data_IF_067549305691
#
_entry.id   IF_067549305691
#
_cell.length_a   1.000
_cell.length_b   1.000
_cell.length_c   1.000
_cell.angle_alpha   90.00
_cell.angle_beta   90.00
_cell.angle_gamma   90.00
#
_symmetry.space_group_name_H-M   'P 1'
#
loop_
_entity.id
_entity.type
_entity.pdbx_description
1 polymer ?
#
# COMPACT_ATOMS: atom_id res chain seq x y z
N UNK A 1 -0.74 -40.01 6.58
CA UNK A 1 -1.18 -38.93 6.25
C UNK A 1 -0.83 -37.43 5.77
N UNK A 2 -1.49 -36.86 4.34
CA UNK A 2 -1.33 -35.64 4.13
C UNK A 2 -0.67 -34.51 5.17
N UNK A 3 0.08 -33.66 4.74
CA UNK A 3 0.61 -32.99 5.31
C UNK A 3 -0.47 -31.35 5.58
N UNK A 4 -0.54 -30.51 6.31
CA UNK A 4 -1.34 -29.63 6.64
C UNK A 4 -0.10 -28.16 5.73
N UNK A 5 -1.29 -27.81 4.81
CA UNK A 5 -0.62 -26.57 4.13
C UNK A 5 -1.69 -25.44 4.56
N UNK A 6 -0.72 -24.14 5.10
CA UNK A 6 -1.37 -23.35 5.09
C UNK A 6 -1.48 -21.99 4.28
N UNK A 7 -2.82 -21.76 3.48
CA UNK A 7 -2.55 -20.61 2.58
C UNK A 7 -3.15 -19.33 2.86
N UNK A 8 -2.36 -18.16 2.69
CA UNK A 8 -3.28 -17.02 2.38
C UNK A 8 -3.54 -16.10 1.38
N UNK A 9 -4.88 -15.85 0.60
CA UNK A 9 -4.93 -15.37 0.18
C UNK A 9 -5.31 -13.80 0.43
N UNK A 10 -4.51 -12.76 -0.03
CA UNK A 10 -4.75 -11.05 0.39
C UNK A 10 -5.14 -10.62 -1.07
N UNK A 11 -6.25 -9.82 -1.04
CA UNK A 11 -6.75 -8.81 -2.34
C UNK A 11 -6.99 -7.25 -1.55
N UNK A 12 -7.52 -6.56 -2.41
CA UNK A 12 -7.73 -5.41 -2.00
C UNK A 12 -8.91 -5.13 -2.73
N UNK A 13 -10.14 -4.75 -2.20
CA UNK A 13 -11.55 -4.24 -2.97
C UNK A 13 -11.83 -2.92 -2.11
N UNK A 14 -12.47 -1.63 -3.21
CA UNK A 14 -12.81 -0.39 -2.49
C UNK A 14 -13.28 0.11 -1.03
N UNK A 15 -13.12 -1.35 -0.04
CA UNK A 15 -13.48 -1.14 1.20
C UNK A 15 -12.57 -1.48 2.18
N UNK A 16 -11.26 -2.18 1.78
CA UNK A 16 -9.86 -1.85 2.04
C UNK A 16 -8.84 -3.51 1.52
N UNK A 17 -8.55 -4.28 2.50
CA UNK A 17 -7.63 -5.44 2.70
C UNK A 17 -8.22 -6.37 2.69
N UNK A 18 -8.91 -7.55 1.81
CA UNK A 18 -9.14 -8.61 2.48
C UNK A 18 -8.13 -9.72 2.70
N UNK A 19 -8.35 -10.93 3.45
CA UNK A 19 -7.85 -11.95 4.22
C UNK A 19 -8.40 -13.61 3.83
N UNK A 20 -8.32 -14.42 2.88
CA UNK A 20 -8.69 -15.32 2.79
C UNK A 20 -7.84 -16.66 3.13
N UNK A 21 -8.27 -17.40 4.90
CA UNK A 21 -7.30 -18.63 4.55
C UNK A 21 -8.15 -19.67 4.67
N UNK A 22 -7.27 -21.07 4.38
CA UNK A 22 -7.46 -22.35 3.90
C UNK A 22 -6.66 -23.36 4.33
N UNK A 23 -6.75 -24.63 5.15
CA UNK A 23 -5.73 -25.61 5.53
C UNK A 23 -5.69 -26.75 4.02
N UNK A 24 -5.03 -26.93 3.23
CA UNK A 24 -5.18 -27.87 2.40
C UNK A 24 -3.90 -29.12 2.76
N UNK A 25 -5.42 -30.16 2.75
CA UNK A 25 -4.72 -31.76 3.12
C UNK A 25 -4.74 -32.51 1.58
N UNK A 26 -3.63 -32.65 0.79
CA UNK A 26 -3.34 -33.24 -0.51
C UNK A 26 -4.83 -32.56 -1.39
N UNK A 27 -5.73 -33.34 -1.86
CA UNK A 27 -6.84 -33.14 -2.80
C UNK A 27 -8.22 -31.71 -1.76
N UNK A 28 -8.12 -32.08 -0.62
CA UNK A 28 -9.03 -31.46 0.52
C UNK A 28 -8.76 -30.27 0.48
N UNK A 29 -9.46 -28.96 0.82
CA UNK A 29 -9.56 -27.90 1.29
C UNK A 29 -10.45 -27.44 2.19
N UNK A 30 -9.74 -26.98 3.53
CA UNK A 30 -10.78 -26.49 4.66
C UNK A 30 -10.63 -24.88 4.50
N UNK A 31 -12.25 -24.22 4.30
CA UNK A 31 -12.11 -22.82 4.74
C UNK A 31 -11.87 -22.36 6.37
N UNK A 32 -10.77 -21.73 6.37
CA UNK A 32 -10.51 -21.14 7.95
C UNK A 32 -10.97 -19.86 7.68
N UNK A 33 -10.79 -19.28 7.20
CA UNK A 33 -11.49 -17.93 7.34
C UNK A 33 -11.60 -17.18 6.06
N UNK A 34 -13.08 -17.24 5.82
CA UNK A 34 -13.80 -17.15 4.07
C UNK A 34 -13.51 -16.08 3.63
N UNK A 35 -14.00 -15.65 1.98
CA UNK A 35 -14.28 -14.61 1.39
C UNK A 35 -16.02 -14.43 1.26
N UNK A 36 -16.48 -13.33 1.22
CA UNK A 36 -17.88 -13.18 1.06
C UNK A 36 -18.30 -14.40 -0.14
N UNK A 37 -17.71 -14.33 -1.18
CA UNK A 37 -17.37 -15.64 -2.33
C UNK A 37 -17.62 -17.08 -1.88
N UNK A 38 -16.77 -17.08 -1.17
CA UNK A 38 -17.01 -18.65 -0.33
C UNK A 38 -17.98 -19.05 0.81
N UNK A 39 -18.57 -17.86 0.87
CA UNK A 39 -19.67 -17.55 2.14
C UNK A 39 -21.20 -18.25 1.15
N UNK A 40 -20.84 -17.62 -0.29
CA UNK A 40 -22.05 -17.91 -0.81
C UNK A 40 -22.04 -19.28 -1.96
N UNK A 41 -20.89 -20.32 -1.01
CA UNK A 41 -20.36 -20.94 -2.36
C UNK A 41 -21.21 -22.33 -1.62
N UNK A 42 -21.64 -23.21 -2.41
CA UNK A 42 -22.10 -24.40 -2.74
C UNK A 42 -21.21 -25.60 -1.29
N UNK A 43 -21.36 -26.17 -1.06
CA UNK A 43 -20.67 -27.53 -0.44
C UNK A 43 -21.29 -28.49 -0.63
N UNK A 44 -20.45 -29.14 -1.51
CA UNK A 44 -20.52 -30.76 -2.11
C UNK A 44 -20.69 -31.72 -1.06
N UNK A 45 -21.82 -32.41 -0.97
CA UNK A 45 -22.26 -33.11 -0.19
C UNK A 45 -21.28 -34.22 -0.11
N UNK A 46 -20.55 -34.59 -1.23
CA UNK A 46 -20.05 -36.30 -1.08
C UNK A 46 -18.56 -35.72 -1.13
N UNK A 47 -17.82 -34.67 -0.90
CA UNK A 47 -16.52 -33.99 -0.56
C UNK A 47 -16.83 -34.35 0.99
N UNK A 48 -17.98 -33.52 1.64
CA UNK A 48 -17.88 -33.83 3.41
C UNK A 48 -17.89 -35.36 3.84
N UNK A 49 -18.20 -35.91 3.23
CA UNK A 49 -17.97 -37.34 3.49
C UNK A 49 -16.61 -38.09 3.97
N UNK A 50 -16.27 -37.71 2.77
CA UNK A 50 -14.10 -38.18 2.88
C UNK A 50 -13.76 -37.11 3.11
N UNK A 51 -14.07 -35.58 3.84
CA UNK A 51 -13.20 -34.71 4.36
C UNK A 51 -13.48 -35.32 5.81
N UNK A 52 -14.69 -35.95 6.44
CA UNK A 52 -14.97 -36.16 7.97
C UNK A 52 -13.74 -37.20 7.96
N UNK A 53 -12.97 -37.72 7.22
CA UNK A 53 -12.27 -39.50 7.39
C UNK A 53 -10.72 -38.45 7.66
N UNK A 54 -10.20 -37.25 7.15
CA UNK A 54 -8.78 -36.80 7.43
C UNK A 54 -8.74 -35.90 8.76
N UNK A 55 -7.79 -36.55 9.44
CA UNK A 55 -6.83 -36.00 10.63
C UNK A 55 -6.65 -34.63 10.61
N UNK A 56 -7.27 -33.68 10.82
CA UNK A 56 -6.71 -32.35 10.61
C UNK A 56 -5.67 -31.90 11.75
N UNK A 57 -4.71 -31.10 11.54
CA UNK A 57 -3.97 -30.29 12.22
C UNK A 57 -4.56 -29.18 13.07
N UNK A 58 -5.77 -29.39 13.30
CA UNK A 58 -6.26 -28.15 14.33
C UNK A 58 -5.77 -27.26 15.35
N UNK A 59 -4.26 -27.57 15.70
CA UNK A 59 -3.63 -26.64 16.17
C UNK A 59 -3.09 -25.04 15.54
N UNK A 60 -2.64 -26.28 14.31
CA UNK A 60 -2.25 -25.54 13.01
C UNK A 60 -2.83 -24.23 12.64
N UNK A 61 -3.95 -25.08 12.28
CA UNK A 61 -5.28 -24.17 12.23
C UNK A 61 -5.32 -23.07 12.80
N UNK A 62 -5.82 -23.47 14.13
CA UNK A 62 -6.14 -22.01 14.89
C UNK A 62 -5.10 -21.41 15.23
N UNK A 63 -3.58 -21.58 15.14
CA UNK A 63 -2.89 -21.08 15.29
C UNK A 63 -2.83 -20.28 13.66
N UNK A 64 -2.69 -20.31 12.61
CA UNK A 64 -3.11 -19.76 11.78
C UNK A 64 -3.94 -18.49 11.19
N UNK A 65 -5.57 -19.02 12.15
CA UNK A 65 -6.86 -17.98 12.30
C UNK A 65 -6.12 -16.85 13.58
N UNK A 66 -5.38 -17.19 14.47
CA UNK A 66 -5.28 -16.72 15.35
C UNK A 66 -4.12 -15.27 14.55
N UNK A 67 -3.38 -15.55 13.65
CA UNK A 67 -2.45 -14.79 13.35
C UNK A 67 -3.45 -14.00 12.40
N UNK A 68 -4.42 -13.87 11.54
CA UNK A 68 -4.98 -13.52 10.91
C UNK A 68 -6.13 -11.92 11.84
N UNK A 69 -6.58 -13.05 12.72
CA UNK A 69 -7.05 -12.26 13.85
C UNK A 69 -6.54 -11.03 14.35
N UNK A 70 -5.23 -11.70 14.45
CA UNK A 70 -4.11 -10.46 14.73
C UNK A 70 -4.21 -9.22 13.89
N UNK A 71 -4.03 -9.43 12.87
CA UNK A 71 -3.39 -8.72 11.28
C UNK A 71 -4.64 -7.98 10.88
N UNK A 72 -5.89 -8.69 10.90
CA UNK A 72 -7.26 -8.26 10.35
C UNK A 72 -8.42 -7.82 11.32
N UNK A 73 -8.45 -6.37 11.60
CA UNK A 73 -9.55 -6.62 13.29
C UNK A 73 -10.54 -6.13 13.09
N UNK A 74 -11.23 -6.61 11.50
CA UNK A 74 -12.15 -6.14 11.12
C UNK A 74 -12.66 -7.86 10.57
N UNK A 75 -13.10 -8.76 11.82
CA UNK A 75 -13.35 -9.73 11.13
C UNK A 75 -14.55 -10.37 12.28
N UNK A 76 -15.84 -11.44 11.72
CA UNK A 76 -16.24 -12.42 12.11
C UNK A 76 -16.72 -13.61 11.67
N UNK A 77 -17.19 -13.86 12.58
CA UNK A 77 -17.16 -15.95 11.74
C UNK A 77 -18.67 -15.84 10.55
N UNK A 78 -19.04 -14.52 10.36
CA UNK A 78 -20.24 -14.32 9.56
C UNK A 78 -19.57 -13.42 8.17
N UNK A 79 -18.43 -12.95 8.36
CA UNK A 79 -17.91 -11.93 7.51
C UNK A 79 -16.55 -12.16 7.05
N UNK A 80 -15.86 -11.61 6.01
CA UNK A 80 -14.29 -11.62 5.55
C UNK A 80 -13.50 -10.93 6.64
N UNK A 81 -12.31 -11.42 6.35
CA UNK A 81 -11.45 -11.03 7.60
C UNK A 81 -10.84 -9.53 6.37
N UNK A 82 -10.83 -8.38 7.07
CA UNK A 82 -10.94 -7.13 6.54
C UNK A 82 -9.79 -5.95 7.90
N UNK A 83 -9.19 -5.16 7.13
CA UNK A 83 -8.72 -3.83 6.98
C UNK A 83 -9.09 -2.84 6.36
N UNK A 84 -9.79 -2.11 6.59
CA UNK A 84 -10.53 -1.37 6.32
C UNK A 84 -9.81 -0.74 5.17
N UNK A 85 -10.19 0.72 4.26
CA UNK A 85 -9.25 1.12 3.54
C UNK A 85 -9.05 2.80 4.53
N UNK A 86 -9.55 3.11 5.01
CA UNK A 86 -9.24 4.54 6.21
C UNK A 86 -8.38 4.39 7.07
N UNK A 87 -8.15 2.66 7.26
CA UNK A 87 -7.22 2.33 8.26
C UNK A 87 -5.74 2.09 8.00
N UNK A 88 -4.71 3.49 8.12
CA UNK A 88 -3.50 3.44 6.91
C UNK A 88 -2.55 3.09 8.17
N UNK A 89 -2.61 2.70 9.58
CA UNK A 89 -1.98 2.00 10.32
C UNK A 89 -1.25 0.63 10.15
N UNK A 90 -2.71 0.26 10.69
CA UNK A 90 -2.71 -1.10 10.31
C UNK A 90 -2.50 -1.86 9.09
N UNK A 91 -2.72 -0.76 8.01
CA UNK A 91 -2.67 -1.12 6.48
C UNK A 91 -1.38 -1.54 6.11
N UNK A 92 -0.71 -0.41 6.87
CA UNK A 92 1.19 -0.13 6.66
C UNK A 92 1.54 -1.72 7.47
N UNK A 93 1.18 -1.70 8.90
CA UNK A 93 1.70 -2.98 9.30
C UNK A 93 1.55 -4.51 8.62
N UNK A 94 0.08 -4.58 8.16
CA UNK A 94 0.39 -5.48 6.91
C UNK A 94 1.15 -5.46 5.76
N UNK A 95 1.16 -4.64 4.96
CA UNK A 95 2.60 -4.21 4.35
C UNK A 95 4.29 -4.34 4.40
N UNK A 96 4.26 -3.66 5.91
CA UNK A 96 5.65 -4.06 6.34
C UNK A 96 6.01 -5.15 6.99
N UNK A 97 5.15 -5.74 7.85
CA UNK A 97 5.70 -6.96 9.07
C UNK A 97 4.56 -8.14 8.66
N UNK A 98 3.18 -7.85 8.53
CA UNK A 98 2.56 -9.13 8.39
C UNK A 98 2.31 -9.91 7.26
N UNK A 99 3.06 -9.23 6.49
CA UNK A 99 2.80 -10.38 5.42
C UNK A 99 4.25 -11.51 5.35
N UNK A 100 5.27 -10.47 5.84
CA UNK A 100 6.08 -11.70 5.99
C UNK A 100 5.95 -12.81 7.53
N UNK A 101 5.03 -12.32 8.62
CA UNK A 101 4.64 -13.00 9.31
C UNK A 101 3.58 -13.97 8.63
N UNK A 102 2.67 -13.71 7.55
CA UNK A 102 2.02 -14.80 7.28
C UNK A 102 2.99 -16.12 6.31
N UNK A 103 4.03 -15.53 5.46
CA UNK A 103 4.74 -16.26 4.92
C UNK A 103 5.51 -17.39 5.95
N UNK A 104 5.86 -16.95 7.45
CA UNK A 104 6.38 -17.89 8.19
C UNK A 104 5.36 -18.93 8.43
N UNK A 105 3.95 -18.88 8.72
CA UNK A 105 3.22 -19.71 8.96
C UNK A 105 2.61 -20.38 7.94
N UNK A 106 2.51 -19.90 6.57
CA UNK A 106 2.25 -20.87 5.01
C UNK A 106 2.23 -20.20 4.29
N UNK A 107 2.02 -20.35 2.84
CA UNK A 107 2.06 -19.52 1.38
C UNK A 107 0.90 -18.62 1.60
N UNK A 108 1.58 -17.13 0.98
CA UNK A 108 1.21 -15.92 0.69
C UNK A 108 0.93 -15.98 -1.10
N UNK A 109 -0.47 -15.78 -1.62
CA UNK A 109 -0.75 -15.48 -2.27
C UNK A 109 -1.67 -13.99 -2.59
N UNK A 110 -1.17 -13.30 -3.63
CA UNK A 110 -1.98 -12.10 -3.54
C UNK A 110 -2.13 -11.49 -4.96
N UNK A 111 -3.64 -10.51 -5.12
CA UNK A 111 -3.60 -10.18 -6.55
C UNK A 111 -2.84 -8.86 -6.95
N UNK A 112 -2.75 -8.58 -7.84
CA UNK A 112 -2.34 -7.43 -8.32
C UNK A 112 -2.84 -5.96 -7.96
N UNK A 113 -3.94 -5.90 -7.46
CA UNK A 113 -4.53 -4.51 -6.64
C UNK A 113 -4.37 -4.63 -5.06
N UNK A 114 -3.88 -5.95 -4.60
CA UNK A 114 -2.99 -5.32 -3.36
C UNK A 114 -1.45 -5.22 -3.09
N UNK A 115 -0.76 -6.02 -4.76
CA UNK A 115 0.64 -5.60 -4.80
C UNK A 115 0.90 -4.50 -5.05
N UNK A 116 0.01 -3.44 -5.77
CA UNK A 116 0.53 -2.35 -6.17
C UNK A 116 -0.15 -0.95 -5.19
N UNK A 117 -0.27 -1.52 -3.52
CA UNK A 117 -0.45 -0.56 -2.30
C UNK A 117 0.80 -0.06 -1.84
N UNK A 118 1.93 -0.71 -2.23
CA UNK A 118 3.26 0.35 -2.26
C UNK A 118 4.14 0.18 -3.55
N UNK A 119 4.13 1.32 -3.78
CA UNK A 119 5.06 2.09 -4.76
C UNK A 119 6.30 1.80 -4.74
N UNK A 120 7.14 0.97 -5.44
CA UNK A 120 8.54 0.40 -5.81
C UNK A 120 9.20 1.72 -5.55
N UNK A 121 10.56 1.65 -5.01
CA UNK A 121 11.69 2.14 -4.87
C UNK A 121 11.25 3.72 -3.77
N UNK A 122 11.90 4.81 -3.80
CA UNK A 122 11.64 6.13 -3.17
C UNK A 122 11.62 7.18 -4.06
N UNK A 123 10.50 7.84 -3.90
CA UNK A 123 10.13 9.36 -5.17
C UNK A 123 11.55 10.18 -5.29
N UNK A 124 11.88 10.38 -6.10
CA UNK A 124 12.88 12.10 -5.85
C UNK A 124 12.07 12.60 -7.12
N UNK A 125 12.03 13.94 -7.06
CA UNK A 125 11.40 14.99 -7.09
C UNK A 125 12.12 16.35 -7.88
N UNK A 126 12.36 16.40 -8.92
CA UNK A 126 13.30 17.91 -9.51
C UNK A 126 13.13 18.64 -9.89
N UNK A 127 13.22 19.60 -10.23
CA UNK A 127 12.72 21.13 -10.92
C UNK A 127 13.38 21.79 -11.68
N UNK A 128 12.40 21.50 -13.10
CA UNK A 128 12.57 22.25 -14.60
C UNK A 128 12.24 23.44 -14.47
N UNK A 129 13.10 24.17 -15.12
CA UNK A 129 12.80 25.73 -15.15
C UNK A 129 13.41 26.03 -16.86
N UNK A 130 12.41 26.55 -17.10
CA UNK A 130 11.99 27.41 -18.15
C UNK A 130 12.05 29.05 -18.58
N UNK A 131 12.72 29.77 -19.28
CA UNK A 131 12.66 31.20 -19.07
C UNK A 131 11.95 31.40 -20.63
N UNK A 132 11.09 32.53 -20.34
CA UNK A 132 10.13 32.81 -21.58
C UNK A 132 9.80 34.24 -21.40
N UNK A 133 10.18 35.19 -22.08
CA UNK A 133 9.54 36.47 -21.92
C UNK A 133 9.61 37.37 -21.01
N UNK A 134 10.89 37.04 -19.57
CA UNK A 134 10.97 37.45 -18.89
C UNK A 134 10.58 36.66 -17.74
N UNK A 135 9.72 35.81 -18.12
CA UNK A 135 9.20 34.82 -17.19
C UNK A 135 10.05 34.16 -16.49
N UNK A 136 10.17 33.10 -15.36
CA UNK A 136 10.71 32.43 -15.59
C UNK A 136 9.36 31.21 -14.82
N UNK A 137 9.28 29.80 -15.56
CA UNK A 137 8.60 28.65 -15.40
C UNK A 137 8.99 27.74 -14.18
N UNK A 138 8.90 27.39 -13.27
CA UNK A 138 9.61 26.36 -12.15
C UNK A 138 8.33 25.29 -12.45
N UNK A 139 8.63 23.83 -12.84
CA UNK A 139 7.62 22.83 -12.66
C UNK A 139 8.54 21.25 -12.12
N UNK A 140 7.56 20.82 -11.23
CA UNK A 140 8.85 20.18 -10.32
C UNK A 140 8.32 18.89 -11.52
N UNK A 141 9.27 18.12 -11.44
CA UNK A 141 9.47 16.60 -12.55
C UNK A 141 9.55 15.25 -11.86
N UNK A 142 8.46 14.54 -11.39
CA UNK A 142 8.54 13.35 -10.90
C UNK A 142 7.77 12.45 -11.69
N UNK A 143 8.88 11.08 -11.50
CA UNK A 143 8.75 9.88 -12.41
C UNK A 143 7.38 9.21 -11.44
N UNK A 144 6.16 8.95 -11.58
CA UNK A 144 5.17 7.91 -11.23
C UNK A 144 4.62 8.46 -10.43
N UNK A 145 4.78 9.87 -9.86
CA UNK A 145 4.10 10.63 -8.72
C UNK A 145 3.14 11.71 -9.07
N UNK A 146 1.47 11.19 -8.45
CA UNK A 146 0.95 12.45 -9.35
C UNK A 146 1.06 14.05 -9.39
N UNK A 147 1.18 14.50 -10.10
CA UNK A 147 2.07 16.27 -10.23
C UNK A 147 0.57 17.17 -9.21
N UNK A 148 -0.79 16.36 -9.10
CA UNK A 148 -1.32 17.36 -8.34
C UNK A 148 -1.39 16.52 -6.87
N UNK A 149 -0.19 16.09 -6.11
CA UNK A 149 -0.34 15.74 -4.74
C UNK A 149 1.61 15.65 -4.38
N UNK A 150 2.09 16.49 -5.75
CA UNK A 150 3.52 16.77 -4.91
C UNK A 150 4.03 17.99 -3.58
N UNK A 151 2.46 18.61 -3.66
CA UNK A 151 2.90 19.57 -2.32
C UNK A 151 2.42 18.49 -1.09
N UNK A 152 1.64 17.35 -1.15
CA UNK A 152 1.30 16.80 -0.03
C UNK A 152 2.29 15.85 0.26
N UNK A 153 3.22 15.38 -0.69
CA UNK A 153 4.09 14.58 -0.55
C UNK A 153 5.46 15.21 -0.05
N UNK A 154 5.44 16.49 -0.38
CA UNK A 154 6.35 17.68 0.12
C UNK A 154 5.83 17.48 1.61
N UNK A 155 4.99 17.44 1.86
CA UNK A 155 4.91 17.98 3.59
C UNK A 155 5.27 16.83 4.30
N UNK A 156 4.88 15.53 3.94
CA UNK A 156 5.43 14.65 4.17
C UNK A 156 6.45 14.23 5.03
N UNK A 157 7.64 14.60 3.81
CA UNK A 157 8.82 14.82 3.56
C UNK A 157 9.53 15.26 4.12
N UNK A 158 8.74 16.70 4.90
CA UNK A 158 9.14 17.92 5.60
C UNK A 158 8.97 17.47 6.88
N UNK A 159 7.75 16.47 7.67
CA UNK A 159 7.75 15.81 8.93
C UNK A 159 8.39 14.50 8.77
N UNK A 160 9.52 14.49 8.14
CA UNK A 160 10.16 13.29 8.16
C UNK A 160 9.54 11.25 8.77
N UNK A 161 8.42 11.78 8.07
CA UNK A 161 7.52 10.77 7.81
C UNK A 161 7.88 9.54 7.01
N UNK A 162 8.04 8.29 7.46
CA UNK A 162 8.74 7.02 7.13
C UNK A 162 7.94 6.73 5.52
N UNK A 163 6.36 6.95 5.54
CA UNK A 163 5.44 6.51 4.34
C UNK A 163 4.65 8.06 4.31
N UNK A 164 4.62 7.97 2.88
CA UNK A 164 3.28 8.48 2.38
C UNK A 164 1.87 8.12 1.49
N UNK A 165 0.94 8.64 1.70
CA UNK A 165 -0.25 7.76 1.02
C UNK A 165 -0.76 8.90 0.37
N UNK A 166 -0.69 8.35 -0.88
CA UNK A 166 -1.66 8.85 -2.30
C UNK A 166 -3.04 8.96 -2.05
N UNK A 167 -4.32 9.81 -2.60
CA UNK A 167 -5.27 9.79 -3.06
C UNK A 167 -6.20 8.55 -3.31
N UNK A 168 -5.61 8.03 -4.42
CA UNK A 168 -5.66 6.70 -4.67
C UNK A 168 -5.86 5.13 -3.64
N UNK A 169 -4.93 5.56 -2.65
CA UNK A 169 -4.16 4.76 -1.43
C UNK A 169 -3.29 4.38 -1.56
N UNK A 170 -2.19 4.33 -2.20
CA UNK A 170 -1.32 4.06 -2.76
C UNK A 170 0.47 4.67 -1.97
N UNK A 171 0.95 3.37 -1.27
CA UNK A 171 1.79 4.03 -0.57
C UNK A 171 3.06 4.35 -1.19
N UNK A 172 3.87 5.00 -0.12
CA UNK A 172 5.23 5.48 -1.21
C UNK A 172 6.35 5.61 0.31
N UNK A 173 7.93 4.70 0.31
CA UNK A 173 8.62 4.65 1.02
C UNK A 173 9.19 6.42 0.80
N UNK A 174 9.12 6.46 2.09
CA UNK A 174 10.38 8.19 1.87
C UNK A 174 11.46 7.82 2.46
N UNK A 175 12.25 6.66 3.14
CA UNK A 175 13.34 6.52 3.27
C UNK A 175 14.52 7.07 2.80
N UNK A 176 14.15 6.74 1.58
CA UNK A 176 15.58 7.59 0.44
C UNK A 176 14.74 8.08 -0.62
N UNK A 177 13.86 9.04 -0.14
CA UNK A 177 13.03 10.04 -0.64
C UNK A 177 14.62 11.41 -1.24
N UNK A 178 14.11 11.80 -2.15
CA UNK A 178 15.06 13.36 -2.32
C UNK A 178 14.08 14.61 -3.24
N UNK A 179 13.79 14.97 -2.31
CA UNK A 179 12.74 16.50 -2.17
C UNK A 179 13.45 17.80 -2.44
N UNK A 180 14.72 17.42 -1.88
CA UNK A 180 15.42 18.55 -1.42
C UNK A 180 15.46 19.87 -2.74
N UNK A 181 15.55 20.06 -3.60
CA UNK A 181 15.74 20.94 -5.17
C UNK A 181 14.32 22.05 -5.10
N UNK A 182 13.10 20.52 -4.95
CA UNK A 182 11.99 20.98 -4.60
C UNK A 182 11.76 21.83 -3.26
N UNK A 183 12.43 21.20 -2.18
CA UNK A 183 12.07 21.63 -0.99
C UNK A 183 12.57 23.53 -0.66
N UNK A 184 13.86 23.42 -1.27
CA UNK A 184 14.57 24.76 -1.47
C UNK A 184 13.90 25.73 -1.89
N UNK A 185 13.31 25.19 -3.36
CA UNK A 185 12.58 26.48 -4.06
C UNK A 185 11.34 26.72 -3.16
N UNK A 186 10.40 25.99 -3.03
CA UNK A 186 9.51 26.17 -1.91
C UNK A 186 9.86 27.35 -0.92
N UNK A 187 10.90 27.01 -0.26
CA UNK A 187 10.97 27.62 0.79
C UNK A 187 11.46 29.15 0.64
N UNK A 188 12.42 29.11 -0.78
CA UNK A 188 13.15 30.44 -0.83
C UNK A 188 11.78 31.43 -1.56
N UNK A 189 11.05 30.75 -2.69
CA UNK A 189 9.76 31.77 -3.16
C UNK A 189 8.67 31.56 -1.99
N UNK A 190 8.48 31.27 -1.31
CA UNK A 190 7.14 30.80 -0.03
C UNK A 190 6.42 30.63 -0.77
N UNK A 191 6.44 29.12 -1.44
CA UNK A 191 5.47 28.73 -2.49
C UNK A 191 4.38 27.43 -1.59
N UNK A 192 3.01 28.37 -1.77
CA UNK A 192 1.74 26.92 -0.93
C UNK A 192 1.67 25.87 -2.07
N UNK A 193 0.96 24.71 -1.27
CA UNK A 193 0.17 23.54 -2.02
C UNK A 193 -0.02 23.34 -3.31
N UNK A 194 -1.29 24.71 -3.25
CA UNK A 194 -2.00 24.50 -4.68
C UNK A 194 -1.06 25.07 -5.65
N UNK A 195 0.20 26.23 -5.39
CA UNK A 195 1.27 26.48 -6.36
C UNK A 195 2.09 25.85 -7.16
N UNK A 196 2.15 24.30 -5.87
CA UNK A 196 3.15 22.93 -5.94
C UNK A 196 2.20 22.36 -7.06
N UNK A 197 1.32 21.89 -6.67
CA UNK A 197 0.59 21.12 -7.48
C UNK A 197 -0.29 22.12 -9.01
N UNK A 198 -0.21 22.51 -8.89
CA UNK A 198 -0.34 23.30 -10.23
C UNK A 198 0.50 22.76 -11.47
N UNK A 199 1.74 22.30 -11.29
CA UNK A 199 2.72 21.63 -11.86
C UNK A 199 3.44 22.88 -12.93
N UNK A 200 3.34 24.27 -12.26
CA UNK A 200 3.86 25.09 -13.21
C UNK A 200 3.85 26.42 -12.69
N UNK A 201 4.89 27.10 -12.15
CA UNK A 201 5.01 28.28 -11.57
C UNK A 201 5.40 29.07 -12.24
N UNK A 202 4.99 30.10 -12.59
CA UNK A 202 5.37 31.37 -13.30
C UNK A 202 6.10 32.39 -12.17
N UNK A 203 7.28 32.97 -12.48
CA UNK A 203 7.78 34.11 -11.76
C UNK A 203 8.62 35.27 -12.44
N UNK A 204 8.38 36.31 -11.99
CA UNK A 204 9.50 37.51 -12.84
C UNK A 204 11.01 37.18 -12.71
N UNK A 205 11.38 37.80 -13.76
CA UNK A 205 12.64 37.28 -14.10
C UNK A 205 13.90 38.02 -13.71
N UNK A 206 13.21 38.89 -12.80
CA UNK A 206 14.54 39.14 -11.53
C UNK A 206 14.71 37.92 -10.16
N UNK A 207 13.91 37.68 -10.03
CA UNK A 207 13.67 36.29 -9.03
C UNK A 207 14.49 35.48 -9.33
N UNK A 208 14.69 34.38 -11.13
CA UNK A 208 15.82 33.53 -11.39
C UNK A 208 16.65 33.99 -10.82
N UNK A 209 17.23 34.95 -11.09
CA UNK A 209 18.43 35.16 -11.20
C UNK A 209 19.20 34.70 -9.35
N UNK A 210 18.73 34.69 -8.51
CA UNK A 210 18.89 34.15 -7.24
C UNK A 210 18.50 32.76 -7.54
N UNK A 211 17.36 31.98 -7.95
CA UNK A 211 17.35 30.62 -8.10
C UNK A 211 18.15 29.78 -9.05
N UNK A 212 18.93 30.16 -9.63
CA UNK A 212 20.13 29.74 -10.73
C UNK A 212 21.58 29.61 -9.77
N UNK A 213 21.37 30.32 -8.53
CA UNK A 213 22.76 30.31 -7.96
C UNK A 213 22.45 29.27 -7.01
N UNK A 214 21.10 28.86 -6.54
CA UNK A 214 21.00 28.38 -5.67
C UNK A 214 20.61 26.08 -6.24
N UNK A 215 20.22 26.48 -7.51
CA UNK A 215 19.78 24.91 -8.38
C UNK A 215 21.39 24.07 -8.67
N UNK A 216 21.81 25.03 -8.66
CA UNK A 216 23.56 24.92 -9.46
C UNK A 216 24.75 24.28 -7.77
#
# INVERSE_FOLDING_TARGET
GADCQIEFYLDRDLQGITCEAVARYGDFVFQLVPTAKALRGVINPDSRSKAALIKRDTARESFAVQVVRQLFPTWSSIDVARIREEDEQTILLLLTEGVDILRSVGQVFSTAAFDGMMMPGSPTVKVGLSIDSNLVEISPIADEVPMNEVGALLNSYRRNRRYHRFKDGTFVDLKNADLHELDQIVTDLDLDEQQIDSGRITIPGYRAFLLDAQVR
#
